data_IF_302204220091
#
_entry.id   IF_302204220091
#
_cell.length_a   1.000
_cell.length_b   1.000
_cell.length_c   1.000
_cell.angle_alpha   90.00
_cell.angle_beta   90.00
_cell.angle_gamma   90.00
#
_symmetry.space_group_name_H-M   'P 1'
#
loop_
_entity.id
_entity.type
_entity.pdbx_description
1 polymer ?
#
# COMPACT_ATOMS: atom_id res chain seq x y z
N UNK A 1 -7.78 18.92 9.20
CA UNK A 1 -8.66 17.68 8.81
C UNK A 1 -9.61 17.07 9.89
N UNK A 2 -10.70 17.75 9.66
CA UNK A 2 -11.43 17.10 10.30
C UNK A 2 -11.77 15.10 10.31
N UNK A 3 -11.18 14.89 11.49
CA UNK A 3 -11.54 12.72 11.35
C UNK A 3 -13.06 12.98 12.12
N UNK A 4 -13.68 11.74 11.33
CA UNK A 4 -15.26 12.14 11.83
C UNK A 4 -15.26 11.36 13.02
N UNK A 5 -15.69 12.04 13.79
CA UNK A 5 -16.24 11.84 15.11
C UNK A 5 -17.38 10.98 15.24
N UNK A 6 -17.27 9.70 15.75
CA UNK A 6 -18.30 8.99 16.14
C UNK A 6 -18.92 9.13 17.65
N UNK A 7 -20.17 9.50 17.82
CA UNK A 7 -20.16 10.40 19.51
C UNK A 7 -20.19 8.15 20.08
N UNK A 8 -19.63 8.59 21.47
CA UNK A 8 -19.35 7.58 22.58
C UNK A 8 -20.64 7.43 22.53
N UNK A 9 -20.58 5.93 22.63
CA UNK A 9 -22.29 5.33 23.06
C UNK A 9 -22.78 4.80 24.22
N UNK A 10 -23.83 5.36 24.98
CA UNK A 10 -23.95 5.46 26.46
C UNK A 10 -23.86 4.52 27.24
N UNK A 11 -24.09 3.31 26.48
CA UNK A 11 -24.06 2.12 26.60
C UNK A 11 -23.04 1.63 26.17
N UNK A 12 -21.87 0.17 26.95
CA UNK A 12 -21.02 -0.46 25.71
C UNK A 12 -22.56 -1.99 26.14
N UNK A 13 -22.57 -2.35 24.14
CA UNK A 13 -23.24 -3.12 24.15
C UNK A 13 -22.48 -4.58 23.48
N UNK A 14 -23.11 -5.75 23.34
CA UNK A 14 -22.20 -6.95 23.40
C UNK A 14 -22.94 -7.52 21.96
N UNK A 15 -21.94 -8.00 21.06
CA UNK A 15 -22.36 -8.59 19.56
C UNK A 15 -23.28 -10.32 19.94
N UNK A 16 -24.30 -9.97 19.92
CA UNK A 16 -25.18 -11.07 20.00
C UNK A 16 -25.37 -11.81 19.26
N UNK A 17 -25.30 -11.94 17.83
CA UNK A 17 -25.53 -12.51 16.96
C UNK A 17 -23.52 -12.64 15.75
N UNK A 18 -23.61 -13.90 15.45
CA UNK A 18 -22.42 -13.48 14.13
C UNK A 18 -22.69 -13.33 13.03
N UNK A 19 -23.81 -12.81 12.64
CA UNK A 19 -24.45 -11.71 11.50
C UNK A 19 -23.68 -10.53 11.76
N UNK A 20 -23.54 -10.10 12.65
CA UNK A 20 -22.70 -8.56 12.90
C UNK A 20 -21.19 -8.74 12.17
N UNK A 21 -20.47 -9.90 11.90
CA UNK A 21 -19.50 -10.11 11.43
C UNK A 21 -19.32 -10.52 9.77
N UNK A 22 -20.04 -11.77 9.80
CA UNK A 22 -20.51 -12.13 8.14
C UNK A 22 -21.44 -11.34 7.39
N UNK A 23 -20.89 -11.31 6.23
CA UNK A 23 -22.01 -10.52 5.23
C UNK A 23 -22.94 -11.61 4.20
N UNK A 24 -22.86 -12.85 4.80
CA UNK A 24 -23.63 -13.96 4.14
C UNK A 24 -25.55 -13.84 4.44
N UNK A 25 -25.67 -12.93 5.31
CA UNK A 25 -26.75 -12.67 5.98
C UNK A 25 -27.47 -11.63 5.15
N UNK A 26 -27.17 -10.62 4.35
CA UNK A 26 -27.76 -9.67 3.44
C UNK A 26 -27.96 -8.25 4.04
N UNK A 27 -27.25 -8.18 5.51
CA UNK A 27 -27.71 -6.63 5.60
C UNK A 27 -26.47 -6.12 6.10
N UNK A 28 -25.92 -4.91 5.40
CA UNK A 28 -25.03 -4.15 5.13
C UNK A 28 -24.86 -3.48 6.61
N UNK A 29 -24.35 -3.68 7.86
CA UNK A 29 -23.84 -3.11 8.94
C UNK A 29 -23.18 -2.08 8.82
N UNK A 30 -23.32 -0.66 9.69
CA UNK A 30 -22.79 0.22 9.74
C UNK A 30 -20.98 0.09 9.85
N UNK A 31 -20.44 0.85 9.20
CA UNK A 31 -19.07 0.62 9.63
C UNK A 31 -18.54 1.06 11.15
N UNK A 32 -17.98 0.21 11.34
CA UNK A 32 -17.28 0.38 13.14
C UNK A 32 -16.30 1.60 13.48
N UNK A 33 -16.17 1.77 14.33
CA UNK A 33 -14.61 3.22 14.74
C UNK A 33 -13.90 2.22 13.90
N UNK A 34 -13.09 1.73 14.36
CA UNK A 34 -12.03 0.46 13.73
C UNK A 34 -11.70 0.21 12.34
N UNK A 35 -13.07 0.03 11.65
CA UNK A 35 -13.02 0.25 10.17
C UNK A 35 -12.89 1.42 9.70
N UNK A 36 -13.66 2.64 9.73
CA UNK A 36 -13.63 3.77 9.77
C UNK A 36 -12.19 4.54 9.54
N UNK A 37 -11.59 3.87 11.24
CA UNK A 37 -9.98 4.29 11.12
C UNK A 37 -8.85 3.97 10.05
N UNK A 38 -9.22 2.53 9.66
CA UNK A 38 -8.36 2.09 8.64
C UNK A 38 -8.78 2.11 7.24
N UNK A 39 -10.20 2.67 6.78
CA UNK A 39 -10.23 3.43 5.80
C UNK A 39 -9.65 4.64 5.23
N UNK A 40 -9.79 5.40 6.70
CA UNK A 40 -9.20 6.61 6.39
C UNK A 40 -7.69 6.80 6.27
N UNK A 41 -6.87 6.21 7.50
CA UNK A 41 -5.97 5.86 7.37
C UNK A 41 -5.13 5.34 5.99
N UNK A 42 -5.59 4.14 5.13
CA UNK A 42 -5.02 4.03 3.98
C UNK A 42 -5.96 5.09 2.98
N UNK A 43 -6.87 5.52 2.71
CA UNK A 43 -6.81 6.70 2.19
C UNK A 43 -5.81 7.60 1.87
N UNK A 44 -6.18 8.32 3.16
CA UNK A 44 -4.75 9.24 3.78
C UNK A 44 -3.06 8.73 3.08
N UNK A 45 -2.98 7.21 3.37
CA UNK A 45 -1.52 7.19 2.66
C UNK A 45 -1.51 7.33 1.40
N UNK A 46 -2.66 6.74 0.58
CA UNK A 46 -2.87 6.76 -0.95
C UNK A 46 -2.75 7.92 -1.77
N UNK A 47 -3.42 9.02 -1.15
CA UNK A 47 -3.50 10.48 -1.33
C UNK A 47 -1.88 10.83 -1.54
N UNK A 48 -1.35 10.70 -0.15
CA UNK A 48 0.27 11.27 0.05
C UNK A 48 0.97 10.28 -1.23
N UNK A 49 0.78 9.56 -1.71
CA UNK A 49 1.49 8.40 -2.32
C UNK A 49 0.96 8.69 -3.93
N UNK A 50 0.51 9.17 -3.66
CA UNK A 50 -0.43 9.46 -5.39
C UNK A 50 0.22 10.43 -5.62
N UNK A 51 0.09 11.77 -5.06
CA UNK A 51 0.75 12.93 -5.25
C UNK A 51 2.29 13.07 -5.37
N UNK A 52 3.18 12.40 -4.81
CA UNK A 52 4.41 11.80 -4.64
C UNK A 52 5.01 11.01 -5.96
N UNK A 53 3.93 10.10 -6.44
CA UNK A 53 4.01 9.81 -7.38
C UNK A 53 3.72 10.25 -8.90
N UNK A 54 2.99 11.50 -9.16
CA UNK A 54 2.70 12.22 -9.76
C UNK A 54 3.82 13.37 -10.32
N UNK A 55 4.33 13.99 -8.88
CA UNK A 55 5.31 14.65 -8.88
C UNK A 55 6.49 13.64 -9.65
N UNK A 56 7.09 12.79 -9.09
CA UNK A 56 8.04 11.66 -9.44
C UNK A 56 7.87 11.47 -11.16
N UNK A 57 6.99 11.16 -11.92
CA UNK A 57 6.50 10.85 -13.00
C UNK A 57 7.26 12.31 -14.24
N UNK A 58 6.41 13.29 -12.94
CA UNK A 58 6.89 14.54 -14.25
C UNK A 58 8.60 15.09 -13.93
N UNK A 59 9.36 14.43 -13.42
CA UNK A 59 10.73 14.94 -12.97
C UNK A 59 12.11 14.08 -13.20
N UNK A 60 11.22 12.37 -13.26
CA UNK A 60 12.50 11.46 -13.43
C UNK A 60 12.64 11.31 -15.05
N UNK A 61 13.97 11.13 -15.01
CA UNK A 61 15.08 10.95 -16.71
C UNK A 61 14.47 10.26 -17.26
N UNK A 62 13.84 8.92 -17.31
CA UNK A 62 13.85 7.45 -18.41
C UNK A 62 12.42 7.69 -18.17
N UNK A 63 11.56 7.74 -19.04
CA UNK A 63 10.36 7.37 -20.07
C UNK A 63 10.30 5.80 -19.15
N UNK A 64 10.81 4.57 -19.07
CA UNK A 64 10.32 3.35 -18.22
C UNK A 64 10.16 3.68 -16.31
N UNK A 65 11.17 4.78 -16.25
CA UNK A 65 10.63 5.54 -14.88
C UNK A 65 9.50 6.07 -14.52
N UNK A 66 9.26 7.07 -15.61
CA UNK A 66 8.35 7.47 -15.59
C UNK A 66 6.84 7.00 -15.46
N UNK A 67 6.69 6.00 -16.64
CA UNK A 67 5.92 5.20 -16.51
C UNK A 67 5.75 4.62 -15.23
N UNK A 68 6.78 3.98 -14.55
CA UNK A 68 6.49 3.24 -13.28
C UNK A 68 5.66 4.44 -12.20
N UNK A 69 6.16 5.05 -12.13
CA UNK A 69 5.47 6.40 -11.27
C UNK A 69 3.79 6.64 -11.99
N UNK A 70 3.53 6.88 -13.04
CA UNK A 70 1.83 6.81 -13.62
C UNK A 70 1.41 5.61 -13.35
N UNK A 71 1.51 4.44 -13.31
CA UNK A 71 0.90 3.42 -13.25
C UNK A 71 0.74 3.35 -11.35
N UNK A 72 1.67 4.28 -10.83
CA UNK A 72 1.81 4.08 -9.42
C UNK A 72 0.62 4.83 -8.67
N UNK A 73 0.86 6.13 -9.60
CA UNK A 73 -0.34 7.08 -9.00
C UNK A 73 -1.88 6.40 -9.21
N UNK A 74 -2.00 5.79 -10.15
CA UNK A 74 -3.01 5.31 -11.16
C UNK A 74 -3.76 4.64 -9.98
N UNK A 75 -2.86 3.34 -9.52
CA UNK A 75 -3.16 2.20 -8.39
C UNK A 75 -3.37 2.70 -7.51
N UNK A 76 -2.77 3.93 -6.82
CA UNK A 76 -3.11 4.94 -5.53
C UNK A 76 -4.42 5.47 -5.58
N UNK A 77 -4.79 6.17 -6.98
CA UNK A 77 -5.70 6.67 -7.11
C UNK A 77 -7.41 5.56 -7.02
N UNK A 78 -7.11 4.47 -7.39
CA UNK A 78 -8.23 3.38 -7.69
C UNK A 78 -8.34 2.90 -6.26
N UNK A 79 -7.35 2.49 -5.46
CA UNK A 79 -7.66 2.58 -3.75
C UNK A 79 -8.10 3.29 -3.20
N UNK A 80 -7.69 5.19 -3.20
CA UNK A 80 -8.43 5.90 -2.84
C UNK A 80 -10.14 5.83 -3.14
N UNK A 81 -10.63 5.57 -4.43
CA UNK A 81 -11.90 5.77 -4.79
C UNK A 81 -12.57 4.37 -4.25
N UNK A 82 -12.10 2.97 -3.88
CA UNK A 82 -12.75 1.88 -3.69
C UNK A 82 -12.84 2.35 -2.22
N UNK A 83 -11.87 2.60 -1.27
CA UNK A 83 -12.01 2.84 -0.07
C UNK A 83 -12.65 4.02 0.32
N UNK A 84 -12.80 5.29 -0.43
CA UNK A 84 -14.07 6.18 0.03
C UNK A 84 -15.22 5.85 -0.30
N UNK A 85 -15.68 4.77 -1.61
CA UNK A 85 -16.80 5.06 -1.52
C UNK A 85 -17.56 4.05 -0.53
N UNK A 86 -16.89 3.71 0.52
CA UNK A 86 -17.34 2.58 1.69
C UNK A 86 -17.71 3.86 2.68
N UNK A 87 -17.28 4.84 2.94
CA UNK A 87 -17.32 5.67 3.66
C UNK A 87 -18.67 6.81 3.16
N UNK A 88 -18.61 6.95 2.07
CA UNK A 88 -19.82 7.71 1.37
C UNK A 88 -21.00 7.37 1.29
N UNK A 89 -21.22 5.96 1.09
CA UNK A 89 -22.13 5.25 1.35
C UNK A 89 -23.06 5.14 2.55
N UNK A 90 -22.14 5.54 3.72
CA UNK A 90 -22.34 5.61 4.83
C UNK A 90 -22.53 7.38 5.69
N UNK A 91 -22.76 8.38 4.30
CA UNK A 91 -22.48 9.70 4.54
C UNK A 91 -21.32 9.79 5.36
N UNK A 92 -20.26 9.44 5.54
CA UNK A 92 -19.26 9.95 6.12
C UNK A 92 -18.26 10.66 5.19
N UNK A 93 -17.77 11.33 6.39
CA UNK A 93 -16.61 12.39 4.59
C UNK A 93 -14.95 11.77 4.65
N UNK A 94 -14.83 11.66 3.25
CA UNK A 94 -13.52 11.24 2.74
C UNK A 94 -12.93 12.23 2.87
N UNK A 95 -10.96 11.57 3.02
CA UNK A 95 -10.13 12.64 3.06
C UNK A 95 -9.91 13.70 1.63
N UNK A 96 -9.80 14.58 1.51
CA UNK A 96 -9.70 15.70 0.67
C UNK A 96 -8.20 14.98 0.16
N UNK A 97 -8.30 15.18 -1.48
CA UNK A 97 -7.11 14.81 -2.13
C UNK A 97 -6.03 16.04 -2.47
N UNK A 98 -4.45 15.69 -2.97
CA UNK A 98 -3.45 16.54 -2.53
C UNK A 98 -2.97 16.80 -3.90
N UNK A 99 -3.44 16.24 -5.17
CA UNK A 99 -3.32 16.69 -6.38
C UNK A 99 -2.56 18.33 -6.62
N UNK A 100 -3.52 19.13 -5.89
CA UNK A 100 -3.17 20.49 -6.67
C UNK A 100 -2.19 21.10 -5.62
N UNK A 101 -1.25 20.41 -4.56
CA UNK A 101 -0.18 20.44 -4.27
C UNK A 101 1.06 20.32 -5.06
N UNK A 102 0.64 19.52 -6.13
CA UNK A 102 2.19 18.96 -6.63
C UNK A 102 1.83 20.29 -7.98
N UNK A 103 3.77 20.73 -8.09
CA UNK A 103 3.52 21.76 -8.72
C UNK A 103 4.04 21.26 -10.25
N UNK A 104 4.06 22.11 -11.52
CA UNK A 104 4.61 22.07 -12.60
C UNK A 104 5.67 22.18 -12.88
N UNK A 105 6.71 21.63 -11.78
CA UNK A 105 8.02 21.39 -11.96
C UNK A 105 8.67 20.15 -12.98
N UNK A 106 9.37 20.34 -13.75
CA UNK A 106 9.97 19.51 -14.75
C UNK A 106 11.40 19.29 -14.42
N UNK A 107 11.79 19.68 -13.25
CA UNK A 107 13.11 19.93 -13.06
C UNK A 107 12.84 19.18 -11.56
N UNK A 108 13.86 17.87 -11.58
CA UNK A 108 14.48 16.94 -10.48
C UNK A 108 15.25 17.38 -9.34
N UNK A 109 14.83 17.75 -8.25
CA UNK A 109 15.79 18.01 -6.96
C UNK A 109 16.41 16.58 -6.47
N UNK A 110 15.79 15.30 -6.74
CA UNK A 110 16.52 14.22 -6.38
C UNK A 110 16.45 13.04 -7.65
N UNK A 111 17.65 12.43 -7.34
CA UNK A 111 18.20 11.70 -8.41
C UNK A 111 16.78 10.31 -8.50
N UNK A 112 16.45 9.74 -9.90
CA UNK A 112 16.19 8.64 -9.91
C UNK A 112 15.85 7.89 -9.18
N UNK A 113 16.98 7.36 -8.47
CA UNK A 113 17.67 6.04 -7.71
C UNK A 113 16.73 6.21 -6.30
N UNK A 114 17.02 7.54 -5.81
CA UNK A 114 16.18 8.51 -4.40
C UNK A 114 14.99 8.01 -4.60
N UNK A 115 14.08 8.50 -5.50
CA UNK A 115 12.71 8.59 -6.43
C UNK A 115 12.35 6.90 -6.04
N UNK A 116 12.60 6.61 -6.76
CA UNK A 116 12.83 4.55 -6.74
C UNK A 116 12.47 4.01 -5.17
N UNK A 117 13.61 4.38 -4.69
CA UNK A 117 13.73 3.77 -2.78
C UNK A 117 12.66 4.41 -2.45
N UNK A 118 12.04 5.52 -2.31
CA UNK A 118 10.66 6.25 -2.08
C UNK A 118 10.01 5.65 -2.15
N UNK A 119 9.61 5.33 -3.62
CA UNK A 119 8.48 4.63 -3.67
C UNK A 119 8.38 2.83 -3.00
N UNK A 120 9.60 2.27 -3.57
CA UNK A 120 9.68 1.13 -2.60
C UNK A 120 9.27 1.06 -1.34
N UNK A 121 9.59 1.92 -1.08
CA UNK A 121 9.40 2.56 1.23
C UNK A 121 7.93 2.42 0.56
N UNK A 122 7.50 3.15 0.12
CA UNK A 122 6.20 3.48 0.44
C UNK A 122 4.90 2.42 0.01
N UNK A 123 5.61 1.54 -1.23
CA UNK A 123 4.80 0.35 -1.39
C UNK A 123 4.65 -0.55 -0.16
N UNK A 124 6.06 -0.61 0.25
CA UNK A 124 6.29 -1.83 1.75
C UNK A 124 5.40 -1.40 2.42
N UNK A 125 4.80 -0.03 3.07
CA UNK A 125 4.27 0.46 3.91
C UNK A 125 3.07 0.43 3.47
N UNK A 126 2.44 0.70 2.22
CA UNK A 126 0.96 0.26 1.79
C UNK A 126 0.87 -1.25 1.94
N UNK A 127 1.67 -2.53 1.93
CA UNK A 127 0.98 -3.69 1.91
C UNK A 127 1.03 -4.19 3.69
N UNK A 128 1.88 -3.16 4.53
CA UNK A 128 1.93 -3.47 6.14
C UNK A 128 0.80 -3.15 6.35
N UNK A 129 0.12 -1.36 6.22
CA UNK A 129 -1.27 -0.70 6.61
C UNK A 129 -2.11 -1.42 5.83
N UNK A 130 -1.93 -2.67 4.69
CA UNK A 130 -3.55 -3.64 4.46
C UNK A 130 -3.20 -4.99 5.73
N UNK A 131 -2.14 -5.15 5.69
CA UNK A 131 -2.18 -6.30 6.57
C UNK A 131 -2.61 -5.72 8.40
N UNK A 132 -2.25 -4.68 8.43
CA UNK A 132 -3.02 -4.55 9.68
C UNK A 132 -4.40 -4.05 9.65
N UNK A 133 -4.89 -3.10 8.64
CA UNK A 133 -6.05 -3.37 8.20
C UNK A 133 -7.01 -4.53 8.20
N UNK A 134 -6.47 -5.22 7.62
CA UNK A 134 -6.65 -6.37 7.94
C UNK A 134 -7.43 -7.63 8.93
N UNK A 135 -6.48 -7.63 9.76
CA UNK A 135 -6.69 -8.27 10.94
C UNK A 135 -7.39 -7.75 11.79
N UNK A 136 -7.92 -6.33 11.68
CA UNK A 136 -8.93 -5.59 12.24
C UNK A 136 -10.24 -5.54 12.00
N UNK A 137 -10.15 -6.03 10.49
CA UNK A 137 -12.07 -5.95 9.69
C UNK A 137 -12.60 -6.82 10.12
N UNK A 138 -13.71 -6.69 10.36
CA UNK A 138 -15.26 -7.37 11.19
C UNK A 138 -16.00 -7.94 9.69
N UNK A 139 -16.26 -6.64 8.54
CA UNK A 139 -17.06 -6.67 7.91
C UNK A 139 -16.02 -7.59 6.80
N UNK A 140 -16.56 -9.06 5.80
CA UNK A 140 -16.09 -9.57 4.96
C UNK A 140 -15.80 -8.64 3.79
N UNK A 141 -16.55 -8.04 3.36
CA UNK A 141 -16.86 -7.51 1.98
C UNK A 141 -15.25 -6.50 1.85
N UNK A 142 -14.92 -5.84 3.24
CA UNK A 142 -14.02 -4.99 3.44
C UNK A 142 -12.71 -5.72 3.40
N UNK A 143 -12.63 -6.97 4.42
CA UNK A 143 -11.27 -7.99 4.20
C UNK A 143 -11.20 -8.36 2.78
N UNK A 144 -12.17 -8.69 2.15
CA UNK A 144 -12.01 -9.83 0.53
C UNK A 144 -11.55 -8.51 -0.29
N UNK A 145 -11.96 -7.31 -0.11
CA UNK A 145 -11.53 -6.10 -0.87
C UNK A 145 -10.05 -6.18 -0.46
N UNK A 146 -9.41 -5.96 0.37
CA UNK A 146 -8.18 -5.49 1.11
C UNK A 146 -7.49 -6.94 0.26
N UNK A 147 -7.78 -8.08 0.56
CA UNK A 147 -6.94 -9.06 -0.03
C UNK A 147 -6.77 -9.11 -1.52
N UNK A 148 -7.84 -8.82 -1.94
CA UNK A 148 -7.47 -8.55 -3.74
C UNK A 148 -6.33 -7.04 -3.96
N UNK A 149 -6.27 -6.45 -3.14
CA UNK A 149 -5.53 -5.09 -3.41
C UNK A 149 -3.74 -6.14 -3.24
N UNK A 150 -4.09 -6.23 -2.30
CA UNK A 150 -2.42 -7.45 -1.89
C UNK A 150 -1.50 -7.63 -2.75
N UNK A 151 -2.05 -8.23 -3.46
CA UNK A 151 -1.65 -8.94 -4.88
C UNK A 151 -1.09 -8.20 -6.00
N UNK A 152 -2.07 -6.94 -6.17
CA UNK A 152 -2.11 -5.90 -7.01
C UNK A 152 -0.87 -5.05 -6.79
N UNK A 153 -0.38 -4.22 -5.17
CA UNK A 153 0.45 -4.40 -5.01
C UNK A 153 2.02 -4.62 -4.70
N UNK A 154 2.16 -6.12 -4.62
CA UNK A 154 2.84 -6.80 -4.46
C UNK A 154 3.37 -6.66 -6.21
N UNK A 155 2.77 -6.88 -7.12
CA UNK A 155 2.90 -7.19 -8.66
C UNK A 155 3.87 -5.85 -8.82
N UNK A 156 3.18 -4.84 -8.08
CA UNK A 156 3.82 -3.01 -8.70
C UNK A 156 5.27 -2.70 -7.70
N UNK A 157 5.09 -3.72 -6.67
CA UNK A 157 6.23 -3.60 -5.85
C UNK A 157 7.59 -4.36 -6.77
N UNK A 158 7.03 -5.10 -6.89
CA UNK A 158 7.99 -6.52 -7.96
C UNK A 158 8.67 -5.44 -8.93
N UNK A 159 7.64 -5.00 -9.71
CA UNK A 159 7.87 -4.26 -11.17
C UNK A 159 8.99 -3.08 -10.56
N UNK A 160 8.89 -2.39 -9.55
CA UNK A 160 10.08 -1.39 -9.27
C UNK A 160 11.44 -1.90 -8.88
N UNK A 161 11.30 -2.69 -7.99
CA UNK A 161 12.38 -3.95 -7.63
C UNK A 161 13.34 -4.60 -9.01
N UNK A 162 12.44 -5.02 -10.10
CA UNK A 162 13.11 -5.28 -11.30
C UNK A 162 13.90 -3.76 -11.96
N UNK A 163 12.98 -3.04 -11.78
CA UNK A 163 14.11 -1.35 -12.42
C UNK A 163 15.17 -1.32 -11.62
N UNK A 164 14.88 -1.37 -10.11
CA UNK A 164 15.90 -1.09 -9.48
C UNK A 164 17.34 -1.88 -9.73
N UNK A 165 16.74 -3.04 -10.02
CA UNK A 165 17.61 -4.09 -10.46
C UNK A 165 18.62 -4.40 -11.92
N UNK A 166 18.15 -3.99 -12.45
CA UNK A 166 18.34 -3.33 -14.14
C UNK A 166 19.45 -2.24 -14.03
N UNK A 167 19.43 -1.22 -13.06
CA UNK A 167 20.27 0.03 -12.69
C UNK A 167 21.49 -0.29 -12.13
N UNK A 168 21.63 -1.39 -11.01
CA UNK A 168 22.37 -1.28 -10.49
C UNK A 168 22.09 -0.87 -8.95
N UNK A 169 21.08 -0.62 -8.52
CA UNK A 169 20.87 0.07 -7.47
C UNK A 169 20.28 -0.98 -6.19
N UNK A 170 20.13 -1.58 -6.62
CA UNK A 170 19.67 -2.78 -5.02
C UNK A 170 20.76 -3.54 -4.81
N UNK A 171 21.14 -3.12 -3.57
CA UNK A 171 22.03 -4.01 -3.24
C UNK A 171 21.96 -5.46 -2.53
N UNK A 172 22.55 -6.34 -2.88
CA UNK A 172 22.21 -7.12 -2.42
C UNK A 172 22.46 -7.64 -0.70
N UNK A 173 21.39 -8.40 0.04
CA UNK A 173 21.45 -8.16 1.11
C UNK A 173 22.47 -9.28 1.74
N UNK A 174 22.98 -9.46 3.25
CA UNK A 174 23.62 -10.06 3.74
C UNK A 174 23.00 -11.32 3.69
N UNK A 175 23.39 -13.01 3.03
CA UNK A 175 23.14 -13.77 3.10
C UNK A 175 23.49 -14.76 4.47
N UNK A 176 22.91 -16.04 4.95
CA UNK A 176 23.45 -16.54 5.78
C UNK A 176 24.11 -17.54 4.73
N UNK A 177 25.07 -18.34 5.42
CA UNK A 177 26.48 -18.74 4.50
C UNK A 177 25.83 -20.28 3.98
N UNK A 178 25.81 -20.44 2.60
CA UNK A 178 25.40 -21.83 2.31
C UNK A 178 26.36 -22.50 2.28
N UNK A 179 25.89 -23.15 3.50
CA UNK A 179 26.91 -24.46 3.93
C UNK A 179 26.58 -25.75 2.88
N UNK A 180 25.73 -26.53 1.74
CA UNK A 180 25.10 -26.62 1.14
C UNK A 180 26.69 -27.18 0.05
N UNK A 181 27.41 -25.44 -0.59
CA UNK A 181 28.26 -24.87 -1.64
C UNK A 181 29.54 -25.00 -1.04
N UNK A 182 29.62 -24.42 0.16
CA UNK A 182 30.84 -25.16 1.23
C UNK A 182 31.09 -26.95 1.01
N UNK A 183 30.24 -27.16 1.01
CA UNK A 183 30.53 -28.82 1.55
C UNK A 183 30.61 -29.11 -0.09
N UNK A 184 30.10 -28.77 -1.02
CA UNK A 184 30.74 -29.56 -2.43
C UNK A 184 32.17 -28.80 -2.68
N UNK A 185 32.10 -27.14 -1.98
CA UNK A 185 33.68 -26.92 -2.91
C UNK A 185 34.90 -27.61 -1.82
N UNK A 186 34.61 -27.69 -0.70
CA UNK A 186 35.88 -29.06 0.17
C UNK A 186 36.55 -29.84 -0.78
N UNK A 187 35.28 -30.71 -1.69
CA UNK A 187 35.42 -31.99 -2.32
C UNK A 187 37.25 -31.95 -3.30
N UNK A 188 37.69 -30.65 -3.39
CA UNK A 188 38.34 -30.39 -4.24
C UNK A 188 39.99 -30.78 -3.80
N UNK A 189 40.22 -30.91 -2.43
CA UNK A 189 41.38 -30.97 -1.27
C UNK A 189 41.56 -32.38 -1.71
N UNK A 190 41.98 -33.34 -2.06
CA UNK A 190 42.19 -34.45 -2.39
C UNK A 190 42.38 -35.65 -3.18
N UNK A 191 43.65 -34.73 -3.66
CA UNK A 191 44.07 -35.36 -4.82
C UNK A 191 45.95 -34.69 -4.66
N UNK A 192 46.61 -35.46 -4.13
CA UNK A 192 48.11 -35.43 -4.33
C UNK A 192 48.64 -36.34 -3.04
#
# INVERSE_FOLDING_TARGET
MSSPTIPYPNKVDFVEKKSFISLLTGRDRPLSSNEIKHLHYNINTNILGKSLMLGFSQVASSEKIRKYFRDGADLANNQIKSFADHLLKQNLPSPKLMDDHVTDSTTSPFSDKLMMYHASLAGNIALTNMGTALSQMMRHDLAAEIMKLIPVIGKYNNDGLNIMIEHGWFEEPFTATDRKELSKSSSGFNKN
#
